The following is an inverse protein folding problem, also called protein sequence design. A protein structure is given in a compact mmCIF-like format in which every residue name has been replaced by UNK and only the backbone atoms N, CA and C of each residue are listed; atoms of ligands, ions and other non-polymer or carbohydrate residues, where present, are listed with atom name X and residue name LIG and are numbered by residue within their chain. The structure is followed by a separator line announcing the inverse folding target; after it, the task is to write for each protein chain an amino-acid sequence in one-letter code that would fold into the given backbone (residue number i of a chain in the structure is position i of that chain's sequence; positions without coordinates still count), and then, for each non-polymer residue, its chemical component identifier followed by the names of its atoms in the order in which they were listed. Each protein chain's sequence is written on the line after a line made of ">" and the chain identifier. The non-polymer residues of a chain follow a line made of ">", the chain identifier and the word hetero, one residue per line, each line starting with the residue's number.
data_IF_201926131655
#
_entry.id   IF_201926131655
#
_cell.length_a   1.000
_cell.length_b   1.000
_cell.length_c   1.000
_cell.angle_alpha   90.00
_cell.angle_beta   90.00
_cell.angle_gamma   90.00
#
_symmetry.space_group_name_H-M   'P 1'
#
loop_
_entity.id
_entity.type
_entity.pdbx_description
1 polymer ?
#
# COMPACT_ATOMS: atom_id res chain seq x y z
N UNK A 1 22.35 49.13 -38.33
CA UNK A 1 23.46 48.14 -37.28
C UNK A 1 23.51 46.78 -37.21
N UNK A 2 24.01 46.07 -37.27
CA UNK A 2 24.72 44.92 -37.28
C UNK A 2 24.64 44.56 -35.81
N UNK A 3 24.04 43.74 -35.34
CA UNK A 3 24.45 43.11 -33.82
C UNK A 3 25.59 42.47 -33.63
N UNK A 4 26.43 43.04 -32.78
CA UNK A 4 27.82 42.26 -32.59
C UNK A 4 27.89 41.19 -32.66
N UNK A 5 28.92 40.27 -32.68
CA UNK A 5 28.78 38.76 -32.45
C UNK A 5 28.96 38.15 -31.22
N UNK A 6 29.57 39.02 -29.85
CA UNK A 6 29.33 38.77 -28.67
C UNK A 6 27.59 39.21 -27.98
N UNK A 7 26.65 39.31 -28.56
CA UNK A 7 25.47 39.22 -27.93
C UNK A 7 25.01 38.27 -28.26
N UNK A 8 24.79 37.54 -29.32
CA UNK A 8 24.31 36.04 -29.44
C UNK A 8 24.67 34.85 -28.95
N UNK A 9 25.97 34.81 -28.50
CA UNK A 9 26.49 33.71 -27.77
C UNK A 9 25.53 33.84 -26.28
N UNK A 10 25.94 35.04 -24.97
CA UNK A 10 25.33 35.14 -24.14
C UNK A 10 23.76 34.75 -24.34
N UNK A 11 22.94 35.45 -25.28
CA UNK A 11 21.08 34.58 -24.89
C UNK A 11 21.45 33.24 -25.52
N UNK A 12 22.24 32.54 -26.28
CA UNK A 12 21.85 31.28 -26.75
C UNK A 12 22.40 30.16 -25.61
N UNK A 13 23.43 30.18 -24.65
CA UNK A 13 24.64 30.15 -23.57
C UNK A 13 22.91 30.41 -22.19
N UNK A 14 22.51 31.21 -22.00
CA UNK A 14 21.62 31.65 -20.69
C UNK A 14 19.90 30.92 -21.56
N UNK A 15 19.50 30.69 -22.38
CA UNK A 15 18.50 30.00 -23.58
C UNK A 15 18.67 28.33 -23.19
N UNK A 16 19.89 27.53 -23.22
CA UNK A 16 20.41 26.25 -22.71
C UNK A 16 20.73 25.89 -21.48
N UNK A 17 20.92 26.99 -20.86
CA UNK A 17 20.97 26.82 -19.38
C UNK A 17 19.95 26.99 -18.34
N UNK A 18 18.88 27.90 -19.14
CA UNK A 18 17.71 27.75 -18.37
C UNK A 18 16.93 26.44 -19.03
N UNK A 19 16.76 26.11 -19.94
CA UNK A 19 16.25 24.78 -20.91
C UNK A 19 16.68 23.80 -20.25
N UNK A 20 17.85 23.56 -19.73
CA UNK A 20 18.54 21.82 -19.21
C UNK A 20 18.31 22.18 -17.46
N UNK A 21 18.55 23.54 -16.99
CA UNK A 21 17.95 23.53 -15.57
C UNK A 21 16.42 23.16 -15.67
N UNK A 22 15.26 23.86 -15.75
CA UNK A 22 14.06 23.40 -16.02
C UNK A 22 13.78 21.93 -16.92
N UNK A 23 14.81 20.99 -17.37
CA UNK A 23 14.05 19.90 -17.66
C UNK A 23 14.72 18.94 -16.68
N UNK A 24 15.99 19.27 -16.17
CA UNK A 24 16.56 18.72 -15.14
C UNK A 24 16.03 18.27 -13.82
N UNK A 25 15.29 19.79 -13.63
CA UNK A 25 14.68 19.72 -12.06
C UNK A 25 13.49 19.27 -12.15
N UNK A 26 12.50 19.71 -13.41
CA UNK A 26 11.26 18.90 -13.52
C UNK A 26 11.81 17.31 -13.69
N UNK A 27 12.65 17.21 -14.66
CA UNK A 27 12.48 15.22 -14.49
C UNK A 27 12.81 14.45 -13.21
N UNK A 28 13.85 15.28 -12.49
CA UNK A 28 14.52 14.67 -11.51
C UNK A 28 13.53 15.03 -10.07
N UNK A 29 12.59 16.14 -9.86
CA UNK A 29 11.45 15.71 -9.12
C UNK A 29 10.11 15.25 -9.21
N UNK A 30 9.95 15.09 -10.25
CA UNK A 30 8.86 14.38 -10.73
C UNK A 30 9.23 13.05 -10.96
N UNK A 31 10.31 12.17 -11.06
CA UNK A 31 10.99 10.71 -10.87
C UNK A 31 11.13 10.39 -9.67
N UNK A 32 11.81 11.57 -8.78
CA UNK A 32 11.75 11.71 -7.24
C UNK A 32 10.43 10.90 -6.57
N UNK A 33 9.44 12.11 -6.54
CA UNK A 33 8.36 12.12 -5.90
C UNK A 33 7.04 10.96 -6.78
N UNK A 34 7.43 11.07 -7.83
CA UNK A 34 6.86 9.68 -8.00
C UNK A 34 7.11 8.29 -7.73
N UNK A 35 8.47 8.34 -7.80
CA UNK A 35 8.75 6.92 -7.34
C UNK A 35 9.12 6.80 -5.56
N UNK A 36 9.16 7.40 -4.95
CA UNK A 36 8.89 7.72 -3.47
C UNK A 36 7.65 7.24 -2.96
N UNK A 37 6.64 8.31 -3.67
CA UNK A 37 5.19 8.03 -3.26
C UNK A 37 4.75 7.02 -3.48
N UNK A 38 5.06 6.26 -4.84
CA UNK A 38 4.09 4.91 -5.43
C UNK A 38 4.89 4.17 -4.66
N UNK A 39 6.07 3.72 -4.15
CA UNK A 39 6.59 2.74 -3.73
C UNK A 39 6.91 3.09 -2.29
N UNK A 40 6.42 3.58 -1.44
CA UNK A 40 6.02 4.26 -0.14
C UNK A 40 4.83 3.83 -0.07
N UNK A 41 3.49 4.40 -0.84
CA UNK A 41 2.33 3.97 -0.69
C UNK A 41 2.12 2.72 -0.90
N UNK A 42 2.24 1.96 -1.97
CA UNK A 42 2.51 0.66 -2.24
C UNK A 42 2.99 -0.15 -1.30
N UNK A 43 3.53 0.20 -0.56
CA UNK A 43 4.26 -0.90 0.20
C UNK A 43 3.92 -0.81 1.24
N UNK A 44 3.52 0.30 1.77
CA UNK A 44 2.78 0.39 3.12
C UNK A 44 1.35 0.13 3.40
N UNK A 45 0.60 0.50 2.71
CA UNK A 45 -0.98 0.15 2.02
C UNK A 45 -0.77 -1.36 1.38
N UNK A 46 -0.12 -2.14 0.92
CA UNK A 46 -0.28 -3.34 0.67
C UNK A 46 0.61 -4.67 2.00
N UNK A 47 1.46 -3.71 2.79
CA UNK A 47 1.83 -4.45 3.83
C UNK A 47 1.02 -4.72 4.85
N UNK A 48 0.24 -3.17 5.39
CA UNK A 48 -0.77 -3.08 6.07
C UNK A 48 -1.75 -3.50 6.26
N UNK A 49 -2.35 -3.58 5.01
CA UNK A 49 -3.72 -4.10 4.79
C UNK A 49 -3.82 -5.61 4.72
N UNK A 50 -2.62 -6.18 4.33
CA UNK A 50 -2.26 -7.83 4.02
C UNK A 50 -2.19 -8.67 5.34
N UNK A 51 -1.29 -7.76 6.76
CA UNK A 51 -0.66 -8.14 7.50
C UNK A 51 -2.27 -7.77 8.58
N UNK A 52 -2.82 -7.08 8.83
CA UNK A 52 -4.34 -6.54 9.22
C UNK A 52 -5.46 -7.28 8.92
N UNK A 53 -5.68 -7.64 7.97
CA UNK A 53 -6.80 -8.24 7.30
C UNK A 53 -6.13 -10.26 7.29
N UNK A 54 -4.76 -10.32 7.44
CA UNK A 54 -4.85 -11.55 7.44
C UNK A 54 -4.94 -12.34 9.17
N UNK A 55 -4.46 -11.38 10.01
CA UNK A 55 -4.34 -11.27 11.57
C UNK A 55 -5.83 -11.50 12.03
N UNK A 56 -6.60 -10.19 11.39
CA UNK A 56 -8.15 -9.86 12.27
C UNK A 56 -8.83 -11.34 11.58
N UNK A 57 -8.64 -11.37 10.41
CA UNK A 57 -9.83 -12.66 9.71
C UNK A 57 -9.22 -14.23 10.89
N UNK A 58 -7.63 -14.41 10.31
CA UNK A 58 -7.35 -15.91 11.18
C UNK A 58 -7.62 -15.56 12.63
N UNK A 59 -7.34 -14.35 13.21
CA UNK A 59 -8.44 -14.55 14.76
C UNK A 59 -9.96 -14.42 14.85
N UNK A 60 -10.26 -13.75 14.55
CA UNK A 60 -11.82 -14.04 14.27
C UNK A 60 -12.05 -15.26 13.64
N UNK A 61 -11.98 -16.00 12.71
CA UNK A 61 -12.41 -17.36 12.37
C UNK A 61 -12.14 -17.91 13.12
N UNK A 62 -10.49 -18.10 13.62
CA UNK A 62 -10.16 -19.64 15.08
C UNK A 62 -10.56 -19.16 16.25
N UNK A 63 -11.24 -18.15 16.78
CA UNK A 63 -12.29 -17.87 18.03
C UNK A 63 -13.60 -18.55 17.15
N UNK A 64 -14.20 -17.87 16.98
CA UNK A 64 -15.68 -18.50 16.00
C UNK A 64 -15.32 -19.62 16.15
N UNK A 65 -14.65 -20.52 14.81
CA UNK A 65 -14.68 -22.12 15.13
C UNK A 65 -14.70 -22.49 16.43
N UNK A 66 -13.72 -22.19 17.17
CA UNK A 66 -13.97 -23.05 18.50
C UNK A 66 -15.01 -22.52 19.40
N UNK A 67 -15.22 -21.82 19.26
CA UNK A 67 -16.95 -21.74 20.23
C UNK A 67 -17.69 -22.12 19.67
N UNK A 68 -18.18 -21.83 18.49
CA UNK A 68 -19.02 -22.98 17.72
C UNK A 68 -19.24 -24.24 17.78
N UNK A 69 -17.56 -25.06 17.93
CA UNK A 69 -17.45 -26.20 17.97
C UNK A 69 -17.84 -26.99 19.41
N UNK A 70 -17.26 -25.86 20.59
CA UNK A 70 -17.42 -26.30 21.83
C UNK A 70 -18.65 -26.25 22.05
N UNK A 71 -19.51 -25.34 21.55
CA UNK A 71 -21.08 -25.45 22.22
C UNK A 71 -21.86 -26.65 21.11
N UNK A 72 -21.17 -26.69 19.89
CA UNK A 72 -21.57 -28.17 19.37
C UNK A 72 -21.78 -29.38 19.87
N UNK A 73 -20.32 -29.77 20.17
CA UNK A 73 -19.89 -30.68 21.42
C UNK A 73 -20.93 -30.96 22.51
N UNK A 74 -20.86 -29.53 23.28
CA UNK A 74 -22.17 -29.69 24.45
C UNK A 74 -23.06 -29.96 24.37
N UNK A 75 -24.01 -29.54 23.00
CA UNK A 75 -25.68 -29.52 22.94
C UNK A 75 -25.51 -31.26 22.76
N UNK A 76 -24.67 -31.86 21.91
CA UNK A 76 -24.55 -32.74 21.49
C UNK A 76 -24.44 -34.18 22.66
N UNK A 77 -23.86 -33.41 23.56
CA UNK A 77 -23.45 -34.49 24.71
C UNK A 77 -25.16 -34.50 25.80
N UNK A 78 -25.64 -33.38 25.83
CA UNK A 78 -26.64 -33.12 26.93
C UNK A 78 -27.81 -33.30 25.84
N UNK A 79 -28.34 -33.39 24.58
CA UNK A 79 -28.84 -34.81 23.40
C UNK A 79 -29.11 -36.03 23.91
N UNK A 80 -27.21 -36.36 23.71
CA UNK A 80 -27.70 -38.39 24.21
C UNK A 80 -27.80 -38.08 25.19
N UNK A 81 -27.25 -38.02 26.55
CA UNK A 81 -27.39 -38.14 28.04
C UNK A 81 -29.19 -38.18 28.57
N UNK A 82 -29.85 -37.14 27.27
CA UNK A 82 -31.38 -37.49 27.99
C UNK A 82 -31.92 -38.06 26.59
N UNK A 83 -31.47 -38.37 25.61
CA UNK A 83 -31.96 -39.35 25.07
C UNK A 83 -31.78 -40.88 25.77
N UNK A 84 -30.71 -41.52 26.67
CA UNK A 84 -30.25 -42.50 27.32
C UNK A 84 -31.48 -42.65 28.90
N UNK A 85 -31.85 -41.32 29.28
CA UNK A 85 -32.43 -41.11 30.19
C UNK A 85 -34.27 -41.84 30.09
N UNK A 86 -34.66 -41.59 28.80
CA UNK A 86 -36.07 -41.68 28.56
C UNK A 86 -36.12 -42.93 27.79
N UNK A 87 -34.88 -44.22 27.96
CA UNK A 87 -35.26 -45.79 27.86
C UNK A 87 -35.44 -46.00 28.98
#
# INVERSE_FOLDING_TARGET
>A
MLPHPKSIHGEIDGWMDGWMDGWMDGWMDGWMDGWMDGWMDGWMDGWMDGWMDGWMDGWMDGWMDGWIDGLFIEIQEDTIAISQWQK
#
